data_IF_205131286944
#
_entry.id   IF_205131286944
#
_cell.length_a   1.000
_cell.length_b   1.000
_cell.length_c   1.000
_cell.angle_alpha   90.00
_cell.angle_beta   90.00
_cell.angle_gamma   90.00
#
_symmetry.space_group_name_H-M   'P 1'
#
loop_
_entity.id
_entity.type
_entity.pdbx_description
1 polymer ?
#
# COMPACT_ATOMS: atom_id res chain seq x y z
N UNK A 1 -9.77 -5.80 14.90
CA UNK A 1 -9.19 -5.59 13.53
C UNK A 1 -8.16 -3.98 13.25
N UNK A 2 -6.87 -4.25 13.52
CA UNK A 2 -5.85 -3.04 13.35
C UNK A 2 -6.11 -2.54 12.03
N UNK A 3 -6.08 -1.52 11.16
CA UNK A 3 -6.23 -0.98 9.87
C UNK A 3 -4.67 -0.84 9.70
N UNK A 4 -4.10 -0.64 10.61
CA UNK A 4 -2.61 -0.05 10.29
C UNK A 4 -1.55 -1.14 10.76
N UNK A 5 -0.54 -1.53 10.90
CA UNK A 5 0.35 -2.23 11.48
C UNK A 5 1.70 -1.44 11.59
N UNK A 6 1.99 -1.52 12.69
CA UNK A 6 3.59 -0.99 12.56
C UNK A 6 4.69 -2.04 12.46
N UNK A 7 5.56 -2.34 11.28
CA UNK A 7 6.87 -2.48 11.27
C UNK A 7 7.96 -1.91 10.76
N UNK A 8 8.99 -3.20 11.31
CA UNK A 8 10.74 -2.30 10.51
C UNK A 8 10.80 -1.47 9.54
N UNK A 9 10.04 -1.36 8.42
CA UNK A 9 10.06 -0.60 7.33
C UNK A 9 9.30 0.93 7.65
N UNK A 10 8.77 0.82 8.55
CA UNK A 10 8.66 2.46 8.86
C UNK A 10 9.08 2.80 10.23
N UNK A 11 9.88 2.36 10.43
CA UNK A 11 10.93 2.51 11.90
C UNK A 11 12.19 2.91 11.58
N UNK A 12 12.50 4.13 11.68
CA UNK A 12 13.90 4.96 11.61
C UNK A 12 14.82 4.82 12.37
N UNK A 13 14.55 4.12 13.92
CA UNK A 13 15.35 3.62 14.50
C UNK A 13 15.53 5.06 15.60
N UNK A 14 14.95 6.05 14.91
CA UNK A 14 15.09 7.42 16.31
C UNK A 14 13.64 8.03 16.42
N UNK A 15 13.97 7.95 17.73
CA UNK A 15 12.66 7.60 18.70
C UNK A 15 11.74 9.10 18.60
N UNK A 16 12.32 10.14 18.38
CA UNK A 16 11.80 11.41 18.45
C UNK A 16 10.91 11.64 16.44
N UNK A 17 11.77 10.89 15.57
CA UNK A 17 11.22 10.81 14.30
C UNK A 17 9.99 10.02 14.46
N UNK A 18 10.82 8.52 15.03
CA UNK A 18 9.40 7.79 14.78
C UNK A 18 8.14 7.85 15.94
N UNK A 19 8.10 8.48 17.01
CA UNK A 19 7.22 9.11 17.79
C UNK A 19 6.37 10.13 17.01
N UNK A 20 6.67 11.17 16.52
CA UNK A 20 6.14 11.70 15.22
C UNK A 20 5.29 11.38 13.91
N UNK A 21 6.01 10.38 13.49
CA UNK A 21 5.46 9.88 12.47
C UNK A 21 4.08 8.81 13.43
N UNK A 22 4.17 8.15 14.18
CA UNK A 22 3.43 7.49 14.91
C UNK A 22 2.31 8.10 15.23
N UNK A 23 2.15 9.97 15.52
CA UNK A 23 1.39 10.91 15.68
C UNK A 23 0.24 11.00 14.77
N UNK A 24 1.47 11.58 13.63
CA UNK A 24 0.92 11.53 12.38
C UNK A 24 -0.04 10.77 11.39
N UNK A 25 0.38 9.49 11.97
CA UNK A 25 -0.09 8.47 11.39
C UNK A 25 -1.68 8.12 11.83
N UNK A 26 -1.34 7.87 13.76
CA UNK A 26 -2.83 7.84 14.34
C UNK A 26 -3.42 8.86 14.04
N UNK A 27 -3.02 10.00 13.84
CA UNK A 27 -3.59 11.46 13.90
C UNK A 27 -5.04 11.71 12.39
N UNK A 28 -4.24 10.94 11.51
CA UNK A 28 -4.83 10.88 9.80
C UNK A 28 -5.23 9.46 9.91
N UNK A 29 -5.35 8.37 10.13
CA UNK A 29 -5.69 7.19 10.12
C UNK A 29 -6.57 6.61 10.62
N UNK A 30 -6.47 7.38 12.19
CA UNK A 30 -7.56 6.55 13.81
C UNK A 30 -8.90 6.79 13.44
N UNK A 31 -9.14 8.50 12.46
CA UNK A 31 -10.34 8.85 12.51
C UNK A 31 -10.84 8.09 11.56
N UNK A 32 -10.20 7.60 10.30
CA UNK A 32 -10.97 7.12 9.45
C UNK A 32 -10.98 5.41 9.66
N UNK A 33 -11.97 4.83 9.94
CA UNK A 33 -11.88 3.43 9.83
C UNK A 33 -12.26 2.87 8.25
N UNK A 34 -11.03 3.04 7.38
CA UNK A 34 -11.31 2.62 5.83
C UNK A 34 -9.48 2.11 5.62
N UNK A 35 -10.09 1.00 5.74
CA UNK A 35 -8.24 0.34 4.89
C UNK A 35 -8.46 0.56 3.08
N UNK A 36 -7.87 0.58 2.84
CA UNK A 36 -7.68 0.91 1.20
C UNK A 36 -6.57 -0.28 0.97
N UNK A 37 -7.14 -1.01 -0.32
CA UNK A 37 -6.43 -1.80 -1.05
C UNK A 37 -5.56 -1.40 -2.25
N UNK A 38 -4.11 -1.93 -2.50
CA UNK A 38 -3.52 -1.21 -3.90
C UNK A 38 -3.12 -2.51 -4.53
N UNK A 39 -2.91 -1.94 -6.00
CA UNK A 39 -1.81 -2.46 -6.82
C UNK A 39 -0.69 -1.80 -7.28
N UNK A 40 0.48 -2.55 -7.37
CA UNK A 40 1.48 -2.21 -7.88
C UNK A 40 2.22 -2.61 -8.95
N UNK A 41 2.88 -1.84 -10.14
CA UNK A 41 3.43 -2.83 -11.38
C UNK A 41 4.76 -1.78 -11.60
N UNK A 42 5.88 -3.15 -12.01
CA UNK A 42 6.99 -2.08 -12.74
C UNK A 42 6.71 -1.72 -13.87
N UNK A 43 7.13 -0.62 -14.78
CA UNK A 43 7.11 -0.56 -16.72
C UNK A 43 7.56 -1.71 -16.71
N UNK A 44 7.59 -2.44 -18.10
CA UNK A 44 8.07 -3.49 -18.78
C UNK A 44 8.47 -3.11 -19.56
N UNK A 45 9.45 -3.72 -20.55
CA UNK A 45 9.58 -3.59 -22.08
C UNK A 45 8.50 -3.70 -22.70
N UNK A 46 7.67 -4.84 -22.37
CA UNK A 46 6.01 -5.13 -23.49
C UNK A 46 5.41 -4.10 -23.22
N UNK A 47 4.94 -3.08 -22.08
CA UNK A 47 4.09 -2.18 -22.21
C UNK A 47 4.42 -1.16 -22.70
N UNK A 48 3.37 -1.16 -24.26
CA UNK A 48 3.87 -0.42 -25.33
C UNK A 48 3.22 1.32 -24.86
N UNK A 49 2.20 1.38 -23.96
CA UNK A 49 1.57 2.35 -23.43
C UNK A 49 1.18 2.50 -22.04
N UNK A 50 0.80 3.73 -21.80
CA UNK A 50 0.38 3.55 -20.37
C UNK A 50 -0.96 2.78 -19.62
N UNK A 51 -1.85 2.85 -21.03
CA UNK A 51 -3.04 1.99 -20.51
C UNK A 51 -2.24 0.77 -20.32
N UNK A 52 -2.12 -0.11 -21.01
CA UNK A 52 -1.12 -1.23 -19.85
C UNK A 52 -0.44 -1.66 -18.97
N UNK A 53 -0.04 -0.27 -18.79
CA UNK A 53 0.68 0.10 -17.60
C UNK A 53 -0.21 -0.02 -16.01
N UNK A 54 -1.45 1.03 -16.26
CA UNK A 54 -3.02 1.33 -15.33
C UNK A 54 -3.88 0.03 -15.34
N UNK A 55 -3.90 -0.57 -16.48
CA UNK A 55 -4.51 -2.33 -16.02
C UNK A 55 -3.99 -3.14 -15.13
N UNK A 56 -2.12 -3.15 -15.65
CA UNK A 56 -1.62 -4.23 -14.99
C UNK A 56 -1.17 -3.94 -13.11
N UNK A 57 -1.45 -2.50 -13.16
CA UNK A 57 -2.07 -1.79 -12.06
C UNK A 57 -3.58 -2.38 -11.21
N UNK A 58 -4.09 -1.91 -12.27
CA UNK A 58 -5.69 -2.50 -11.46
C UNK A 58 -6.10 -3.66 -11.57
N UNK A 59 -5.52 -4.81 -11.76
CA UNK A 59 -5.45 -6.41 -12.26
C UNK A 59 -5.16 -6.84 -10.57
N UNK A 60 -3.72 -6.15 -10.28
CA UNK A 60 -2.93 -6.08 -8.77
C UNK A 60 -3.60 -5.52 -7.91
N UNK A 61 -5.04 -4.51 -7.90
CA UNK A 61 -5.79 -3.96 -7.13
C UNK A 61 -6.38 -4.70 -6.93
N UNK A 62 -7.59 -5.65 -7.86
CA UNK A 62 -8.47 -6.53 -7.55
C UNK A 62 -8.07 -8.08 -6.75
N UNK A 63 -6.64 -8.38 -7.08
CA UNK A 63 -5.82 -9.48 -6.53
C UNK A 63 -5.94 -9.27 -4.66
N UNK A 64 -5.65 -7.80 -4.70
CA UNK A 64 -5.55 -7.54 -3.29
C UNK A 64 -7.13 -7.32 -2.46
N UNK A 65 -7.54 -7.06 -2.99
CA UNK A 65 -9.47 -7.03 -2.78
C UNK A 65 -9.75 -8.63 -2.78
N UNK A 66 -9.66 -9.40 -3.48
CA UNK A 66 -9.63 -10.90 -3.17
C UNK A 66 -8.90 -11.46 -2.40
N UNK A 67 -7.76 -11.38 -1.83
CA UNK A 67 -6.86 -11.61 -0.80
C UNK A 67 -7.25 -10.90 0.78
N UNK A 68 -9.24 -10.79 0.66
CA UNK A 68 -9.15 -10.06 2.09
C UNK A 68 -9.02 -8.25 2.53
N UNK A 69 -8.46 -7.91 1.20
CA UNK A 69 -8.17 -6.40 1.15
C UNK A 69 -7.14 -5.47 2.30
N UNK A 70 -6.96 -4.93 2.54
CA UNK A 70 -6.10 -3.80 3.43
C UNK A 70 -4.34 -4.52 3.27
N UNK A 71 -4.06 -4.79 1.64
CA UNK A 71 -3.04 -5.12 0.94
C UNK A 71 -2.59 -4.70 -0.37
N UNK A 72 -1.11 -5.09 -0.64
CA UNK A 72 -0.61 -4.41 -1.38
C UNK A 72 -0.45 -5.78 -2.64
N UNK A 73 -0.67 -5.74 -3.18
CA UNK A 73 0.04 -6.77 -4.22
C UNK A 73 0.48 -6.26 -5.93
N UNK A 74 1.41 -7.25 -6.47
CA UNK A 74 1.79 -7.38 -7.36
C UNK A 74 1.21 -8.39 -8.52
N UNK A 75 0.73 -8.03 -9.78
CA UNK A 75 1.04 -9.12 -10.90
C UNK A 75 1.91 -9.84 -10.99
N UNK A 76 2.43 -10.83 -10.57
CA UNK A 76 4.22 -11.01 -10.64
C UNK A 76 4.55 -10.85 -12.36
N UNK A 77 5.63 -9.87 -12.45
CA UNK A 77 6.44 -9.72 -13.86
C UNK A 77 7.41 -10.18 -13.95
#
# INVERSE_FOLDING_TARGET
MQAFRWDHCFLTGRPTVDQQHHYLVTSTISWVRHSASRGVVALKPSMTNAEALLKAADQGLYLSKERGRNCVSSILG
#
